data_IF_758149786289
#
_entry.id   IF_758149786289
#
_cell.length_a   1.000
_cell.length_b   1.000
_cell.length_c   1.000
_cell.angle_alpha   90.00
_cell.angle_beta   90.00
_cell.angle_gamma   90.00
#
_symmetry.space_group_name_H-M   'P 1'
#
loop_
_entity.id
_entity.type
_entity.pdbx_description
1 polymer ?
#
# COMPACT_ATOMS: atom_id res chain seq x y z
N UNK A 1 4.23 -4.54 -15.09
CA UNK A 1 5.29 -4.13 -14.02
C UNK A 1 4.39 -5.66 -12.70
N UNK A 2 5.53 -5.20 -11.88
CA UNK A 2 5.61 -6.35 -10.64
C UNK A 2 5.33 -5.78 -9.20
N UNK A 3 4.13 -5.47 -9.19
CA UNK A 3 3.44 -4.55 -7.77
C UNK A 3 3.05 -5.38 -6.96
N UNK A 4 3.41 -5.40 -5.48
CA UNK A 4 2.62 -5.92 -4.09
C UNK A 4 1.99 -4.46 -3.93
N UNK A 5 0.37 -4.99 -3.35
CA UNK A 5 -0.26 -3.97 -2.47
C UNK A 5 -0.20 -4.85 -1.67
N UNK A 6 -0.32 -3.27 -0.76
CA UNK A 6 0.10 -3.94 0.59
C UNK A 6 -2.00 -2.72 1.14
N UNK A 7 -2.91 -3.71 1.73
CA UNK A 7 -4.13 -2.86 2.37
C UNK A 7 -3.96 -3.03 3.74
N UNK A 8 -4.34 -1.49 4.13
CA UNK A 8 -3.73 -1.49 5.63
C UNK A 8 -2.37 -0.69 6.13
N UNK A 9 -1.89 -0.69 4.40
CA UNK A 9 -0.38 -0.25 4.83
C UNK A 9 0.68 0.79 5.70
N UNK A 10 -0.23 1.96 5.79
CA UNK A 10 -0.13 2.59 6.99
C UNK A 10 -0.60 2.09 8.56
N UNK A 11 -1.31 1.28 8.65
CA UNK A 11 -1.40 0.67 10.08
C UNK A 11 -0.50 0.10 10.92
N UNK A 12 -0.82 -0.50 12.09
CA UNK A 12 0.43 -1.47 12.51
C UNK A 12 1.66 -2.41 11.93
N UNK A 13 0.74 -3.23 11.75
CA UNK A 13 0.87 -4.35 10.68
C UNK A 13 1.29 -4.36 9.31
N UNK A 14 0.37 -3.42 9.10
CA UNK A 14 0.68 -3.13 7.51
C UNK A 14 1.96 -2.35 6.69
N UNK A 15 2.35 -1.63 7.85
CA UNK A 15 3.76 -0.72 8.34
C UNK A 15 4.89 -1.32 8.32
N UNK A 16 4.70 -2.66 9.33
CA UNK A 16 5.72 -3.07 10.04
C UNK A 16 6.04 -4.51 8.71
N UNK A 17 4.72 -4.87 8.07
CA UNK A 17 5.26 -5.45 6.69
C UNK A 17 5.95 -5.24 5.60
N UNK A 18 5.27 -4.09 5.09
CA UNK A 18 6.27 -2.92 4.45
C UNK A 18 7.68 -2.80 4.51
N UNK A 19 7.95 -2.55 6.01
CA UNK A 19 9.34 -2.10 6.40
C UNK A 19 10.62 -3.86 5.94
N UNK A 20 9.40 -5.01 6.26
CA UNK A 20 10.19 -6.04 6.30
C UNK A 20 10.01 -6.11 4.60
N UNK A 21 9.14 -6.14 3.58
CA UNK A 21 9.41 -5.97 2.44
C UNK A 21 10.67 -5.28 1.90
N UNK A 22 10.83 -4.12 2.19
CA UNK A 22 11.92 -3.04 1.96
C UNK A 22 13.33 -3.91 2.32
N UNK A 23 13.46 -4.58 3.62
CA UNK A 23 14.39 -5.20 3.85
C UNK A 23 14.83 -6.56 2.71
N UNK A 24 14.03 -6.82 2.12
CA UNK A 24 13.78 -7.69 1.15
C UNK A 24 14.16 -7.33 -0.46
N UNK A 25 14.36 -6.02 -0.34
CA UNK A 25 14.68 -4.84 -1.17
C UNK A 25 13.27 -5.16 -2.54
N UNK A 26 11.94 -5.23 -2.20
CA UNK A 26 10.66 -5.07 -2.54
C UNK A 26 10.40 -3.77 -2.17
N UNK A 27 10.57 -2.88 -2.87
CA UNK A 27 9.94 -1.05 -3.02
C UNK A 27 9.10 -0.83 -3.87
N UNK A 28 8.53 -1.87 -4.97
CA UNK A 28 7.45 -1.28 -5.57
C UNK A 28 6.37 -1.48 -5.24
N UNK A 29 5.91 -0.85 -4.10
CA UNK A 29 4.53 -1.15 -3.19
C UNK A 29 3.67 -0.22 -3.24
N UNK A 30 2.65 -0.67 -3.38
CA UNK A 30 1.25 0.20 -3.43
C UNK A 30 0.30 0.47 -1.60
N UNK A 31 0.46 1.20 -1.36
CA UNK A 31 0.03 1.28 0.09
C UNK A 31 -1.71 1.89 -0.42
N UNK A 32 -3.01 1.14 0.48
CA UNK A 32 -4.23 1.36 0.08
C UNK A 32 -4.14 1.56 2.03
N UNK A 33 -4.55 2.78 2.23
CA UNK A 33 -5.26 3.17 3.46
C UNK A 33 -5.58 4.27 3.63
N UNK A 34 -6.44 4.80 4.59
CA UNK A 34 -6.86 5.69 4.85
C UNK A 34 -6.56 7.04 5.98
N UNK A 35 -5.96 8.19 5.91
CA UNK A 35 -4.89 8.79 6.65
C UNK A 35 -5.90 9.87 6.86
N UNK A 36 -6.98 9.91 6.77
CA UNK A 36 -8.07 11.22 7.11
C UNK A 36 -7.24 11.69 8.38
N UNK A 37 -7.67 11.52 9.47
CA UNK A 37 -7.68 11.80 11.35
C UNK A 37 -6.55 10.91 11.69
N UNK A 38 -5.52 10.32 11.54
CA UNK A 38 -4.71 9.50 12.36
C UNK A 38 -3.43 9.92 12.14
N UNK A 39 -2.53 9.76 13.20
CA UNK A 39 -1.09 9.69 13.43
C UNK A 39 -0.63 7.89 12.64
N UNK A 40 -1.21 7.81 11.64
CA UNK A 40 -0.29 6.53 10.70
C UNK A 40 0.02 7.00 10.10
N UNK A 41 -0.11 8.22 9.52
CA UNK A 41 1.12 9.05 8.85
C UNK A 41 2.55 9.16 9.13
N UNK A 42 3.08 8.23 10.08
CA UNK A 42 4.15 8.53 11.32
C UNK A 42 4.89 6.93 10.76
N UNK A 43 4.03 6.22 10.97
CA UNK A 43 3.96 4.72 10.23
C UNK A 43 5.05 4.59 8.82
N UNK A 44 4.25 5.58 8.13
CA UNK A 44 4.87 5.48 6.91
C UNK A 44 6.30 6.13 6.61
N UNK A 45 7.00 7.06 7.82
CA UNK A 45 8.04 7.60 8.11
C UNK A 45 9.33 6.70 7.99
N UNK A 46 9.61 6.67 6.75
CA UNK A 46 11.17 5.62 6.86
C UNK A 46 10.98 4.20 5.98
N UNK A 47 9.55 4.25 5.54
CA UNK A 47 9.52 2.93 5.12
C UNK A 47 9.98 3.36 3.06
N UNK A 48 9.61 2.45 2.35
CA UNK A 48 9.63 2.71 1.25
C UNK A 48 8.69 1.91 0.31
N UNK A 49 7.86 2.90 -0.06
CA UNK A 49 6.85 2.49 -1.36
C UNK A 49 7.05 2.97 -2.50
N UNK A 50 6.20 2.97 -3.55
CA UNK A 50 6.17 3.92 -5.05
C UNK A 50 5.17 4.54 -5.08
N UNK A 51 3.77 3.97 -4.22
CA UNK A 51 2.85 4.74 -4.59
C UNK A 51 1.39 4.48 -3.49
N UNK A 52 0.48 5.21 -2.88
CA UNK A 52 -0.46 5.04 -2.23
C UNK A 52 -1.97 5.80 -2.59
N UNK A 53 -2.99 4.66 -2.29
CA UNK A 53 -4.21 5.31 -2.93
C UNK A 53 -5.19 4.99 -1.86
N UNK A 54 -5.97 6.25 -1.62
CA UNK A 54 -7.46 6.18 -0.25
C UNK A 54 -8.05 4.54 -0.64
N UNK A 55 -8.27 4.09 0.99
CA UNK A 55 -9.27 3.13 0.76
C UNK A 55 -10.56 3.05 -0.60
N UNK A 56 -11.05 4.11 -0.55
CA UNK A 56 -12.43 3.97 -1.01
C UNK A 56 -12.18 4.15 -2.57
N UNK A 57 -11.03 4.41 -3.13
CA UNK A 57 -10.52 5.32 -4.66
C UNK A 57 -10.51 3.36 -5.28
N UNK A 58 -9.43 2.87 -4.61
CA UNK A 58 -9.05 1.33 -4.60
C UNK A 58 -10.13 0.42 -4.92
N UNK A 59 -11.23 0.50 -3.50
CA UNK A 59 -12.13 -0.44 -4.14
C UNK A 59 -13.05 0.13 -5.35
N UNK A 60 -13.70 1.14 -5.58
CA UNK A 60 -14.27 1.68 -6.98
C UNK A 60 -13.27 1.17 -7.81
N UNK A 61 -12.14 1.24 -8.01
CA UNK A 61 -11.25 0.59 -8.70
C UNK A 61 -11.28 -0.75 -9.49
N UNK A 62 -11.37 -1.43 -8.25
CA UNK A 62 -11.51 -2.84 -8.06
C UNK A 62 -12.67 -3.55 -8.90
N UNK A 63 -14.23 -2.68 -7.75
CA UNK A 63 -15.22 -3.00 -8.69
C UNK A 63 -15.47 -2.65 -9.49
N UNK A 64 -15.10 -1.66 -10.09
CA UNK A 64 -15.65 -1.46 -11.53
C UNK A 64 -14.42 -1.72 -13.33
N UNK A 65 -13.33 -2.86 -12.36
CA UNK A 65 -12.67 -3.36 -13.31
C UNK A 65 -11.96 -2.24 -13.90
N UNK A 66 -11.38 -0.91 -13.62
CA UNK A 66 -10.57 -0.46 -14.16
C UNK A 66 -8.94 -0.16 -13.30
N UNK A 67 -8.38 -1.59 -12.89
CA UNK A 67 -7.16 -1.78 -12.52
C UNK A 67 -6.66 -2.03 -13.78
N UNK A 68 -5.26 -1.48 -14.43
CA UNK A 68 -4.94 -1.71 -15.17
C UNK A 68 -4.04 -2.74 -15.26
N UNK A 69 -3.67 -3.36 -14.02
CA UNK A 69 -2.36 -3.83 -14.20
C UNK A 69 -2.87 -5.49 -13.15
N UNK A 70 -2.06 -6.13 -13.32
CA UNK A 70 -2.40 -7.42 -12.14
C UNK A 70 -1.06 -7.42 -11.55
N UNK A 71 -1.55 -7.16 -9.92
CA UNK A 71 -0.58 -7.55 -8.50
C UNK A 71 0.06 -8.79 -8.81
N UNK A 72 1.37 -8.50 -8.38
CA UNK A 72 1.72 -9.90 -7.55
C UNK A 72 1.72 -10.57 -6.79
N UNK A 73 1.44 -9.46 -5.55
CA UNK A 73 0.33 -10.63 -4.35
C UNK A 73 0.30 -8.88 -3.75
N UNK A 74 -1.15 -9.05 -2.78
CA UNK A 74 -1.90 -8.39 -2.28
C UNK A 74 -1.95 -8.91 -0.90
#
# INVERSE_FOLDING_TARGET
MKRVIVTGGAGFIGSAFVWKLNQERIDDILIVDDLKDSEKWRNLAGIRFSDYIHKDVFLHSVTGNTITYGPEAI
#
